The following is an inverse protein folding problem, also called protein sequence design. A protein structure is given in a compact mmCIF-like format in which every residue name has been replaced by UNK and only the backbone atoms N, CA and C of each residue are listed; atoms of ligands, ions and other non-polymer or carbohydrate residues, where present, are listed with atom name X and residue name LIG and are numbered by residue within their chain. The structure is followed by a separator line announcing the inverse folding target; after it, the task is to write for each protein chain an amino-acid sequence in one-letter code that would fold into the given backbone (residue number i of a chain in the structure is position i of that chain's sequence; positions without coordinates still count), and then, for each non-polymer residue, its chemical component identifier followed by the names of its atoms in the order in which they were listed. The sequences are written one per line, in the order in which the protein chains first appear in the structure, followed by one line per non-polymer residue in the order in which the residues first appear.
data_IF_981733213605
#
_entry.id   IF_981733213605
#
_cell.length_a   1.000
_cell.length_b   1.000
_cell.length_c   1.000
_cell.angle_alpha   90.00
_cell.angle_beta   90.00
_cell.angle_gamma   90.00
#
_symmetry.space_group_name_H-M   'P 1'
#
loop_
_entity.id
_entity.type
_entity.pdbx_description
1 polymer ?
#
# COMPACT_ATOMS: atom_id res chain seq x y z
N UNK A 1 -9.70 -4.01 -21.84
CA UNK A 1 -9.20 -3.43 -20.81
C UNK A 1 -8.83 -1.96 -21.07
N UNK A 2 -10.14 -1.06 -21.13
CA UNK A 2 -9.45 0.47 -21.00
C UNK A 2 -8.62 1.04 -20.40
N UNK A 3 -7.36 1.70 -20.63
CA UNK A 3 -6.97 2.77 -19.94
C UNK A 3 -6.96 3.42 -18.67
N UNK A 4 -6.45 3.17 -17.67
CA UNK A 4 -6.62 4.01 -17.00
C UNK A 4 -6.28 5.61 -17.07
N UNK A 5 -7.14 6.55 -17.35
CA UNK A 5 -6.99 7.37 -18.01
C UNK A 5 -5.36 8.39 -17.02
N UNK A 6 -5.11 8.00 -15.83
CA UNK A 6 -4.00 9.16 -15.23
C UNK A 6 -2.79 8.72 -15.21
N UNK A 7 -1.98 8.12 -16.34
CA UNK A 7 -0.98 8.01 -16.21
C UNK A 7 -0.30 8.50 -17.04
N UNK A 8 -0.80 8.89 -18.90
CA UNK A 8 -0.65 9.88 -19.63
C UNK A 8 -0.47 11.43 -19.04
N UNK A 9 1.04 11.79 -19.07
CA UNK A 9 1.25 13.06 -19.09
C UNK A 9 1.52 13.28 -17.48
N UNK A 10 1.73 12.43 -16.64
CA UNK A 10 2.32 13.05 -14.91
C UNK A 10 3.81 13.13 -15.38
N UNK A 11 4.30 13.89 -15.22
CA UNK A 11 5.93 13.75 -14.51
C UNK A 11 5.98 14.11 -12.67
N UNK A 12 6.13 12.73 -11.99
CA UNK A 12 6.13 12.06 -11.30
C UNK A 12 7.77 13.12 -10.16
N UNK A 13 7.39 14.07 -9.51
CA UNK A 13 8.64 14.24 -8.70
C UNK A 13 9.16 13.60 -7.83
N UNK A 14 9.08 12.59 -7.56
CA UNK A 14 10.14 11.81 -6.64
C UNK A 14 10.95 12.06 -5.54
N UNK A 15 12.14 12.74 -5.67
CA UNK A 15 12.88 12.88 -5.22
C UNK A 15 13.19 12.77 -3.90
N UNK A 16 12.47 12.47 -2.59
CA UNK A 16 12.06 12.51 -1.06
C UNK A 16 12.27 11.12 -0.62
N UNK A 17 11.59 10.21 -1.52
CA UNK A 17 11.77 8.74 -1.47
C UNK A 17 12.43 7.62 -1.15
N UNK A 18 13.99 8.20 -1.98
CA UNK A 18 14.97 7.51 -2.49
C UNK A 18 16.15 7.20 -1.35
N UNK A 19 15.92 8.06 -0.05
CA UNK A 19 16.80 8.16 0.92
C UNK A 19 16.11 7.56 2.44
N UNK A 20 15.15 6.61 2.51
CA UNK A 20 14.48 6.03 3.25
C UNK A 20 14.07 6.85 4.69
N UNK A 21 13.95 7.80 4.69
CA UNK A 21 14.04 9.35 5.35
C UNK A 21 12.22 9.51 5.60
N UNK A 22 11.66 8.92 4.29
CA UNK A 22 10.25 9.54 4.27
C UNK A 22 9.26 8.31 5.29
N UNK A 23 9.58 7.01 5.75
CA UNK A 23 8.86 6.27 6.63
C UNK A 23 8.54 6.72 8.22
N UNK A 24 10.25 7.86 7.95
CA UNK A 24 11.10 7.50 9.62
C UNK A 24 10.13 9.14 9.88
N UNK A 25 10.02 9.94 8.97
CA UNK A 25 9.44 11.66 8.92
C UNK A 25 7.42 11.69 8.87
N UNK A 26 7.23 10.83 8.19
CA UNK A 26 5.85 10.45 8.15
C UNK A 26 5.09 9.69 9.88
N UNK A 27 6.27 8.79 9.92
CA UNK A 27 5.70 8.05 11.34
C UNK A 27 5.61 9.27 12.40
N UNK A 28 6.62 9.65 12.28
CA UNK A 28 6.71 11.01 13.47
C UNK A 28 5.58 12.53 13.41
N UNK A 29 5.07 12.10 11.88
CA UNK A 29 4.07 13.66 11.53
C UNK A 29 2.74 12.40 12.35
N UNK A 30 2.48 10.73 12.01
CA UNK A 30 1.26 10.79 12.48
C UNK A 30 1.10 10.08 13.54
N UNK A 31 2.31 10.09 14.40
CA UNK A 31 1.84 10.77 16.08
C UNK A 31 1.82 11.74 16.31
N UNK A 32 2.42 12.75 15.93
CA UNK A 32 2.29 14.22 16.60
C UNK A 32 0.59 14.78 16.12
N UNK A 33 0.34 14.15 15.00
CA UNK A 33 -1.36 14.16 14.64
C UNK A 33 -2.54 12.98 15.62
N UNK A 34 -1.68 12.10 15.56
CA UNK A 34 -2.70 11.14 16.03
C UNK A 34 -2.29 11.09 17.99
N UNK A 35 -1.86 11.67 18.05
CA UNK A 35 -1.87 11.66 19.74
C UNK A 35 -1.23 10.95 20.59
N UNK A 36 -0.29 9.76 19.95
CA UNK A 36 0.28 9.29 20.48
C UNK A 36 1.56 9.54 21.41
N UNK A 37 1.71 9.65 22.67
CA UNK A 37 2.00 10.49 23.36
C UNK A 37 3.09 9.51 23.98
N UNK A 38 4.51 9.95 23.44
CA UNK A 38 5.85 9.16 24.10
C UNK A 38 7.10 10.62 24.09
N UNK A 39 6.56 11.70 23.36
CA UNK A 39 7.65 12.58 23.48
C UNK A 39 6.76 14.31 23.53
N UNK A 40 7.54 15.01 24.31
CA UNK A 40 7.57 16.71 25.14
C UNK A 40 6.44 17.10 24.39
N UNK A 41 5.58 17.70 25.48
CA UNK A 41 4.55 18.89 24.67
C UNK A 41 3.83 18.81 22.92
N UNK A 42 2.17 18.03 23.12
CA UNK A 42 2.19 18.54 21.64
C UNK A 42 2.53 19.30 21.12
N UNK A 43 3.34 19.87 19.99
CA UNK A 43 3.36 20.91 19.29
C UNK A 43 2.29 21.50 18.71
N UNK A 44 1.67 20.81 17.61
CA UNK A 44 0.12 20.92 16.97
C UNK A 44 -1.22 20.67 18.37
N UNK A 45 -2.13 21.06 18.29
CA UNK A 45 -2.77 21.73 18.96
C UNK A 45 -4.35 21.49 18.07
N UNK A 46 -4.78 20.50 18.39
CA UNK A 46 -6.29 20.46 17.19
C UNK A 46 -7.19 21.50 18.27
N UNK A 47 -8.04 22.14 17.23
CA UNK A 47 -9.37 22.62 17.29
C UNK A 47 -10.31 22.04 18.30
N UNK A 48 -11.32 22.88 18.86
CA UNK A 48 -12.00 22.76 19.21
C UNK A 48 -12.83 21.51 18.87
N UNK A 49 -12.74 21.09 17.63
CA UNK A 49 -13.62 19.98 17.00
C UNK A 49 -12.40 18.68 16.61
N UNK A 50 -11.01 18.57 16.66
CA UNK A 50 -10.47 17.95 16.86
C UNK A 50 -9.59 17.91 15.39
N UNK A 51 -9.85 19.05 14.80
CA UNK A 51 -8.98 18.81 13.65
C UNK A 51 -7.83 19.59 13.60
N UNK A 52 -6.39 19.67 13.04
CA UNK A 52 -5.50 20.61 12.98
C UNK A 52 -5.52 21.51 11.72
N UNK A 53 -5.16 22.59 11.69
CA UNK A 53 -4.99 23.84 10.66
C UNK A 53 -3.64 23.09 9.88
N UNK A 54 -3.75 22.52 8.37
CA UNK A 54 -3.25 22.96 7.56
C UNK A 54 -2.05 23.45 7.05
N UNK A 55 -1.68 24.45 7.17
CA UNK A 55 -0.67 25.06 7.30
C UNK A 55 0.41 25.39 8.47
N UNK A 56 -0.26 24.92 9.33
CA UNK A 56 0.66 24.55 10.54
C UNK A 56 1.04 23.16 10.92
N UNK A 57 0.88 22.10 10.27
CA UNK A 57 1.02 20.67 9.89
C UNK A 57 2.12 20.64 9.03
N UNK A 58 1.60 21.44 7.59
CA UNK A 58 2.02 21.74 6.99
C UNK A 58 4.16 22.26 6.98
N UNK A 59 3.80 23.54 7.91
CA UNK A 59 5.42 23.43 7.94
C UNK A 59 5.98 23.08 9.33
N UNK A 60 5.12 22.22 10.06
CA UNK A 60 6.07 21.19 11.11
C UNK A 60 6.76 20.23 10.37
N UNK A 61 5.81 19.52 8.93
CA UNK A 61 6.61 18.78 7.92
C UNK A 61 7.66 19.44 7.42
N UNK A 62 7.54 20.55 6.85
CA UNK A 62 8.72 21.23 6.59
C UNK A 62 9.98 21.70 7.51
N UNK A 63 9.85 22.03 8.15
CA UNK A 63 10.81 21.74 9.47
C UNK A 63 11.67 20.30 9.64
N UNK A 64 10.99 19.55 9.77
CA UNK A 64 11.57 17.63 9.80
C UNK A 64 11.79 17.45 8.64
N UNK A 65 12.20 17.70 7.50
CA UNK A 65 12.80 17.37 6.29
C UNK A 65 13.93 17.62 6.14
N UNK A 66 14.79 16.50 5.79
CA UNK A 66 16.21 17.15 5.58
C UNK A 66 16.72 17.91 4.24
N UNK A 67 16.00 18.42 3.26
CA UNK A 67 16.40 19.02 1.92
C UNK A 67 16.71 20.43 2.26
N UNK A 68 17.79 20.69 1.71
CA UNK A 68 18.12 22.39 1.72
C UNK A 68 17.26 23.15 1.11
N UNK A 69 16.57 23.19 0.57
CA UNK A 69 15.80 23.90 -0.42
C UNK A 69 14.37 23.61 0.53
N UNK A 70 13.86 24.84 0.30
CA UNK A 70 12.32 24.99 1.24
C UNK A 70 11.61 25.17 0.16
N UNK A 71 12.13 25.23 -1.07
CA UNK A 71 10.40 24.87 -2.60
C UNK A 71 10.38 23.55 -2.31
N UNK A 72 11.48 22.77 -2.44
CA UNK A 72 11.32 21.14 -1.90
C UNK A 72 10.93 20.64 -0.92
N UNK A 73 11.24 21.26 0.33
CA UNK A 73 10.58 20.44 1.26
C UNK A 73 9.16 20.73 1.73
N UNK A 74 8.57 22.22 1.52
CA UNK A 74 7.12 22.27 1.06
C UNK A 74 6.09 21.87 0.25
N UNK A 75 7.02 21.30 -1.31
CA UNK A 75 5.95 20.18 -2.25
C UNK A 75 6.43 18.81 -1.52
N UNK A 76 7.40 18.67 -1.23
CA UNK A 76 7.22 17.02 -0.31
C UNK A 76 6.39 17.17 0.69
N UNK A 77 6.15 18.07 1.87
CA UNK A 77 5.24 18.47 2.64
C UNK A 77 3.94 18.17 1.98
N UNK A 78 3.34 18.81 1.21
CA UNK A 78 1.61 18.74 0.30
C UNK A 78 1.60 17.73 0.13
N UNK A 79 2.90 16.57 -0.84
CA UNK A 79 2.70 15.36 -1.07
C UNK A 79 2.41 14.55 0.16
N UNK A 80 2.79 15.04 1.20
CA UNK A 80 3.09 13.86 2.48
C UNK A 80 1.46 14.49 3.07
N UNK A 81 1.27 15.32 3.30
CA UNK A 81 -0.37 15.41 3.46
C UNK A 81 -1.46 15.10 2.48
N UNK A 82 -1.51 15.22 0.84
CA UNK A 82 -2.14 14.55 0.42
C UNK A 82 -2.36 13.40 0.08
N UNK A 83 -1.26 12.50 0.58
CA UNK A 83 -0.67 11.20 0.55
C UNK A 83 -1.47 10.51 1.73
N UNK A 84 -1.54 10.90 2.80
CA UNK A 84 -1.51 10.21 4.24
C UNK A 84 -2.83 10.99 5.34
N UNK A 85 -2.83 12.00 5.20
CA UNK A 85 -3.58 12.81 6.02
C UNK A 85 -4.67 13.10 5.98
N UNK A 86 -4.98 13.64 4.23
CA UNK A 86 -6.41 14.45 3.91
C UNK A 86 -6.98 12.87 3.64
N UNK A 87 -8.12 12.92 4.17
CA UNK A 87 -9.47 11.95 3.35
C UNK A 87 -9.64 12.10 2.04
N UNK A 88 -10.11 10.60 1.58
CA UNK A 88 -10.55 11.04 -0.12
C UNK A 88 -11.88 11.56 -0.69
N UNK A 89 -11.23 13.23 0.07
CA UNK A 89 -12.10 14.22 -0.73
C UNK A 89 -10.98 14.51 -2.24
N UNK A 90 -12.30 14.90 -3.07
CA UNK A 90 -11.76 14.61 -4.77
C UNK A 90 -10.67 15.51 -5.18
N UNK A 91 -9.88 14.95 -6.18
CA UNK A 91 -8.71 15.68 -6.71
C UNK A 91 -9.30 17.23 -7.02
N UNK A 92 -8.59 18.23 -6.54
CA UNK A 92 -9.42 19.71 -6.59
C UNK A 92 -10.01 20.17 -5.04
N UNK A 93 -10.53 20.04 -4.54
CA UNK A 93 -10.54 20.61 -3.19
C UNK A 93 -9.67 21.17 -2.04
N UNK A 94 -8.85 22.27 -3.36
CA UNK A 94 -7.86 23.19 -2.06
C UNK A 94 -8.54 23.85 -1.17
N UNK A 95 -9.72 23.48 -0.81
CA UNK A 95 -10.17 24.48 0.04
C UNK A 95 -10.36 24.03 1.53
N UNK A 96 -9.56 22.20 2.08
CA UNK A 96 -9.40 21.80 2.69
C UNK A 96 -8.61 22.75 3.54
N UNK A 97 -8.81 23.63 4.91
CA UNK A 97 -8.25 24.15 5.81
C UNK A 97 -7.81 23.09 6.70
N UNK A 98 -8.65 22.28 7.00
CA UNK A 98 -8.33 21.27 8.41
C UNK A 98 -8.64 20.11 8.10
N UNK A 99 -7.60 19.64 9.16
CA UNK A 99 -6.91 18.00 8.95
C UNK A 99 -7.89 17.42 10.14
N UNK A 100 -8.68 16.60 9.80
CA UNK A 100 -8.82 15.51 10.81
C UNK A 100 -8.17 13.80 10.53
N UNK A 101 -8.25 13.67 12.15
CA UNK A 101 -6.96 12.68 12.20
C UNK A 101 -8.30 11.30 11.47
N UNK A 102 -7.97 10.56 10.64
CA UNK A 102 -8.52 9.53 9.95
C UNK A 102 -7.85 8.61 11.30
N UNK A 103 -8.61 7.22 10.53
CA UNK A 103 -8.68 5.59 11.35
C UNK A 103 -6.93 5.07 11.41
N UNK A 104 -6.35 5.79 9.66
CA UNK A 104 -5.31 5.51 9.40
C UNK A 104 -3.89 6.09 10.70
N UNK A 105 -4.45 7.04 10.39
CA UNK A 105 -3.45 8.22 11.46
C UNK A 105 -3.60 7.47 12.79
N UNK A 106 -4.74 7.50 13.33
CA UNK A 106 -4.48 6.41 14.81
C UNK A 106 -4.19 5.49 14.83
N UNK A 107 -4.12 4.42 13.92
CA UNK A 107 -3.71 3.26 13.77
C UNK A 107 -1.85 3.52 13.55
N UNK A 108 -1.37 4.31 12.35
CA UNK A 108 0.13 4.36 11.95
C UNK A 108 0.54 5.23 13.63
N UNK A 109 -0.06 6.50 14.04
CA UNK A 109 0.75 6.77 15.45
C UNK A 109 0.94 5.74 16.46
N UNK A 110 -0.11 4.84 16.60
CA UNK A 110 0.32 4.08 17.90
C UNK A 110 1.44 2.65 17.51
N UNK A 111 1.22 1.81 16.86
CA UNK A 111 1.90 0.83 16.15
C UNK A 111 3.80 1.06 16.20
N UNK A 112 4.28 0.33 16.96
CA UNK A 112 5.30 0.26 17.51
C UNK A 112 6.09 -0.78 16.54
N UNK A 113 5.57 -1.47 15.74
CA UNK A 113 5.95 -2.77 15.27
C UNK A 113 6.66 -1.83 13.45
N UNK A 114 8.03 -2.09 13.63
CA UNK A 114 8.42 -1.30 12.18
C UNK A 114 7.35 -2.38 11.11
N UNK A 115 7.46 -3.35 10.95
CA UNK A 115 7.11 -4.31 9.51
C UNK A 115 5.63 -3.60 9.13
N UNK A 116 4.68 -4.12 10.57
CA UNK A 116 2.86 -3.58 10.12
C UNK A 116 2.95 -2.49 9.54
N UNK A 117 3.88 -1.31 10.17
CA UNK A 117 3.79 0.26 10.12
C UNK A 117 4.27 0.50 8.47
N UNK A 118 5.38 -0.13 7.98
CA UNK A 118 5.42 0.05 6.78
C UNK A 118 5.09 -0.74 6.08
N UNK A 119 3.98 -1.79 6.27
CA UNK A 119 2.83 -2.65 5.43
C UNK A 119 1.56 -1.60 4.93
N UNK A 120 1.15 -0.59 6.13
CA UNK A 120 0.37 -0.05 6.33
C UNK A 120 0.44 1.28 5.78
N UNK A 121 1.40 1.72 5.80
CA UNK A 121 2.06 3.01 4.86
C UNK A 121 1.93 2.64 3.49
N UNK A 122 2.53 1.40 2.85
CA UNK A 122 2.88 1.26 1.50
C UNK A 122 1.39 0.40 1.26
N UNK A 123 0.11 0.16 1.98
CA UNK A 123 -0.90 0.23 1.49
C UNK A 123 -1.96 1.46 1.26
N UNK A 124 -1.43 2.22 2.04
CA UNK A 124 -2.10 4.04 2.24
C UNK A 124 -1.44 4.49 0.80
N UNK A 125 -0.28 4.42 0.62
CA UNK A 125 0.74 5.10 -0.68
C UNK A 125 -0.32 4.46 -1.77
N UNK A 126 -0.20 3.09 -1.92
CA UNK A 126 -0.66 2.54 -3.44
C UNK A 126 -1.55 3.00 -3.72
N UNK A 127 -2.98 3.05 -2.92
CA UNK A 127 -4.22 3.86 -2.93
C UNK A 127 -3.75 5.13 -3.82
N UNK A 128 -3.17 6.33 -3.35
CA UNK A 128 -2.95 7.56 -3.91
C UNK A 128 -1.68 7.78 -5.08
N UNK A 129 -1.00 6.33 -5.08
CA UNK A 129 0.23 6.55 -6.06
C UNK A 129 -0.21 5.77 -7.55
N UNK A 130 -0.58 5.43 -7.75
CA UNK A 130 -1.00 5.14 -9.06
C UNK A 130 0.25 4.16 -9.72
N UNK A 131 1.42 4.59 -10.09
CA UNK A 131 2.47 3.80 -10.01
C UNK A 131 2.96 2.42 -8.92
N UNK A 132 3.24 2.89 -8.06
CA UNK A 132 3.14 1.69 -7.24
C UNK A 132 2.11 0.79 -6.98
N UNK A 133 1.34 1.47 -6.84
CA UNK A 133 -0.26 0.47 -6.65
C UNK A 133 -0.35 -0.49 -8.06
N UNK A 134 -0.05 0.17 -8.93
CA UNK A 134 -0.37 -0.03 -10.59
C UNK A 134 1.09 -1.33 -10.53
N UNK A 135 2.33 -0.99 -10.52
CA UNK A 135 2.88 -2.16 -10.75
C UNK A 135 2.67 -3.67 -9.47
N UNK A 136 2.14 -3.30 -8.55
CA UNK A 136 1.78 -4.72 -7.42
C UNK A 136 0.87 -5.41 -8.42
N UNK A 137 -0.13 -4.74 -8.51
CA UNK A 137 -1.38 -4.75 -9.09
C UNK A 137 -1.60 -5.78 -10.57
N UNK A 138 -0.62 -4.92 -11.24
CA UNK A 138 -0.89 -5.90 -12.47
C UNK A 138 0.18 -6.15 -13.54
N UNK A 139 1.47 -6.55 -12.61
CA UNK A 139 2.88 -6.41 -12.75
C UNK A 139 2.85 -8.08 -12.29
N UNK A 140 3.58 -6.81 -10.84
CA UNK A 140 3.73 -8.48 -9.99
C UNK A 140 2.86 -9.34 -9.19
N UNK A 141 1.52 -9.01 -9.07
CA UNK A 141 0.11 -10.03 -8.51
C UNK A 141 0.27 -11.11 -9.17
N UNK A 142 -0.27 -10.70 -10.97
CA UNK A 142 -0.45 -11.65 -11.84
C UNK A 142 0.55 -12.73 -11.92
N UNK A 143 1.60 -12.10 -11.97
CA UNK A 143 2.87 -12.83 -12.16
C UNK A 143 3.56 -13.80 -10.94
N UNK A 144 3.96 -13.25 -9.87
CA UNK A 144 4.59 -13.67 -8.90
C UNK A 144 4.10 -15.02 -8.20
N UNK A 145 2.17 -14.14 -8.04
CA UNK A 145 0.87 -15.32 -7.60
C UNK A 145 0.43 -15.93 -8.17
N UNK A 146 0.08 -15.46 -9.35
CA UNK A 146 -1.04 -16.45 -9.80
C UNK A 146 -0.82 -16.76 -11.27
N UNK A 147 1.07 -17.21 -11.30
CA UNK A 147 1.63 -17.64 -12.05
C UNK A 147 1.25 -17.68 -13.80
N UNK A 148 0.85 -16.26 -14.14
CA UNK A 148 0.16 -16.05 -15.50
C UNK A 148 0.73 -14.42 -15.87
N UNK A 149 1.32 -14.49 -17.02
CA UNK A 149 1.78 -13.12 -17.49
C UNK A 149 0.78 -12.05 -17.24
N UNK A 150 1.46 -10.62 -17.39
CA UNK A 150 0.54 -9.89 -16.80
C UNK A 150 -0.62 -9.36 -18.08
N UNK A 151 -1.08 -8.50 -18.35
CA UNK A 151 -2.34 -7.90 -18.88
C UNK A 151 -1.67 -7.60 -20.31
N UNK A 152 -2.00 -8.20 -21.27
CA UNK A 152 -1.89 -7.56 -22.62
C UNK A 152 -0.40 -7.99 -23.28
N UNK A 153 0.05 -9.07 -22.87
CA UNK A 153 1.26 -9.75 -23.32
C UNK A 153 0.65 -11.48 -22.86
N UNK A 154 0.89 -12.00 -24.31
CA UNK A 154 1.37 -13.77 -24.44
C UNK A 154 2.09 -13.83 -23.51
N UNK A 155 2.59 -15.59 -22.96
CA UNK A 155 3.48 -16.15 -22.20
C UNK A 155 4.27 -15.98 -23.40
N UNK A 156 4.55 -16.02 -24.63
CA UNK A 156 6.31 -16.25 -25.36
C UNK A 156 6.61 -14.74 -25.22
N UNK A 157 5.73 -13.28 -25.78
CA UNK A 157 6.30 -12.66 -25.70
C UNK A 157 6.57 -11.80 -23.90
N UNK A 158 6.07 -12.24 -23.07
CA UNK A 158 6.46 -11.83 -21.58
C UNK A 158 7.71 -12.70 -21.47
N UNK A 159 8.21 -14.11 -21.66
CA UNK A 159 9.27 -14.33 -21.42
C UNK A 159 10.14 -14.18 -22.58
N UNK A 160 10.23 -13.76 -23.39
CA UNK A 160 11.46 -13.11 -24.28
C UNK A 160 11.90 -12.20 -23.83
N UNK A 161 11.09 -10.83 -23.94
CA UNK A 161 11.34 -10.19 -23.18
C UNK A 161 11.78 -9.62 -21.73
N UNK A 162 11.39 -11.00 -20.84
CA UNK A 162 11.53 -10.72 -19.48
C UNK A 162 12.88 -11.68 -19.23
N UNK A 163 13.65 -11.74 -20.63
CA UNK A 163 14.56 -12.82 -20.41
C UNK A 163 14.87 -14.45 -20.70
N UNK A 164 13.57 -15.01 -20.70
CA UNK A 164 13.97 -16.74 -20.95
C UNK A 164 13.63 -17.10 -19.80
N UNK A 165 13.05 -18.10 -19.46
CA UNK A 165 12.69 -18.94 -18.51
C UNK A 165 12.72 -20.43 -18.73
N UNK A 166 13.41 -20.50 -19.49
CA UNK A 166 13.33 -22.45 -19.79
C UNK A 166 13.85 -23.15 -18.47
N UNK A 167 14.29 -22.77 -17.95
CA UNK A 167 14.77 -23.70 -16.03
C UNK A 167 14.88 -23.06 -15.01
N UNK A 168 13.84 -22.06 -14.15
CA UNK A 168 13.94 -21.22 -13.68
C UNK A 168 12.76 -21.93 -12.60
N UNK A 169 13.17 -22.16 -11.47
CA UNK A 169 11.80 -22.46 -10.42
C UNK A 169 10.89 -21.62 -9.82
N UNK A 170 11.94 -19.91 -9.43
CA UNK A 170 11.61 -18.99 -8.88
C UNK A 170 10.76 -18.01 -9.74
N UNK A 171 9.98 -17.34 -9.94
CA UNK A 171 9.32 -16.54 -10.48
C UNK A 171 10.33 -15.11 -9.95
N UNK A 172 10.40 -14.31 -11.20
CA UNK A 172 10.72 -13.04 -11.13
C UNK A 172 10.65 -11.68 -12.29
N UNK A 173 10.25 -11.07 -12.36
CA UNK A 173 10.48 -9.56 -12.92
C UNK A 173 11.92 -8.88 -13.38
N UNK A 174 12.35 -8.50 -14.64
CA UNK A 174 13.31 -8.00 -15.11
C UNK A 174 12.75 -6.40 -14.73
N UNK A 175 13.99 -5.55 -14.75
CA UNK A 175 13.68 -4.36 -15.09
C UNK A 175 13.63 -3.44 -16.57
N UNK A 176 14.01 -4.81 -17.74
CA UNK A 176 14.16 -4.16 -18.57
C UNK A 176 12.34 -4.60 -19.43
N UNK A 177 11.84 -5.72 -18.56
CA UNK A 177 10.40 -5.91 -19.05
C UNK A 177 9.54 -4.82 -18.44
N UNK A 178 9.70 -4.30 -17.29
CA UNK A 178 8.82 -3.31 -16.46
C UNK A 178 8.97 -1.72 -17.35
N UNK A 179 10.16 -1.66 -17.75
CA UNK A 179 10.21 -0.33 -18.80
C UNK A 179 9.22 -0.62 -20.14
N UNK A 180 9.47 -1.78 -20.44
CA UNK A 180 8.66 -1.94 -21.94
C UNK A 180 6.89 -2.08 -21.37
N UNK A 181 6.93 -3.03 -20.34
CA UNK A 181 5.43 -3.00 -19.97
C UNK A 181 4.98 -2.03 -19.65
N UNK A 182 5.51 -0.47 -18.81
CA UNK A 182 5.18 0.28 -18.41
C UNK A 182 4.96 2.25 -19.79
N UNK A 183 5.77 1.42 -20.92
CA UNK A 183 5.80 2.26 -22.48
C UNK A 183 4.64 1.52 -22.94
N UNK A 184 4.31 0.37 -22.77
CA UNK A 184 3.60 -0.32 -24.15
C UNK A 184 2.21 -0.05 -23.33
N UNK A 185 1.82 -0.74 -22.12
CA UNK A 185 0.69 -0.26 -21.39
C UNK A 185 0.39 1.19 -21.07
N UNK A 186 1.24 1.81 -20.48
CA UNK A 186 0.62 2.90 -19.72
C UNK A 186 1.05 4.52 -20.00
N UNK A 187 2.29 4.11 -21.68
CA UNK A 187 3.00 5.31 -22.37
C UNK A 187 3.37 6.30 -20.94
N UNK A 188 4.17 5.17 -20.27
CA UNK A 188 5.51 5.64 -19.19
C UNK A 188 6.57 5.24 -19.37
N UNK A 189 7.70 6.58 -19.75
CA UNK A 189 9.00 6.24 -19.91
C UNK A 189 10.19 6.28 -18.96
N UNK A 190 9.65 7.41 -17.87
CA UNK A 190 10.81 7.54 -16.56
C UNK A 190 11.05 6.14 -15.69
N UNK A 191 12.48 5.63 -16.35
CA UNK A 191 13.51 4.99 -15.80
C UNK A 191 13.43 5.58 -14.70
N UNK A 192 14.46 6.54 -14.13
CA UNK A 192 14.75 6.68 -12.54
C UNK A 192 12.67 6.72 -11.97
N UNK A 193 11.91 6.76 -12.50
CA UNK A 193 10.70 6.73 -11.32
C UNK A 193 10.27 5.55 -11.30
N UNK A 194 10.33 4.64 -12.38
CA UNK A 194 9.86 3.31 -12.31
C UNK A 194 10.99 2.66 -10.69
N UNK A 195 12.38 2.84 -11.12
CA UNK A 195 13.36 2.31 -9.98
C UNK A 195 12.63 2.51 -8.88
N UNK A 196 12.62 4.00 -8.64
CA UNK A 196 11.79 4.51 -7.05
C UNK A 196 10.29 3.57 -6.92
N UNK A 197 9.75 3.20 -7.60
CA UNK A 197 8.54 2.67 -7.55
C UNK A 197 8.56 1.02 -6.97
N UNK A 198 9.79 0.49 -7.80
CA UNK A 198 10.26 -0.97 -7.42
C UNK A 198 11.13 -0.82 -6.09
N UNK A 199 11.75 0.08 -5.86
CA UNK A 199 12.79 0.03 -4.40
C UNK A 199 11.44 0.79 -3.31
N UNK A 200 10.11 1.23 -3.76
CA UNK A 200 9.20 0.95 -2.10
C UNK A 200 8.81 -0.08 -2.14
N UNK A 201 8.02 -0.65 -2.98
CA UNK A 201 7.79 -2.44 -2.97
C UNK A 201 9.35 -3.26 -2.11
N UNK A 202 10.42 -2.97 -2.52
CA UNK A 202 11.55 -3.54 -1.81
C UNK A 202 11.78 -3.04 -0.39
N UNK A 203 11.76 -2.13 -0.52
CA UNK A 203 11.65 -1.22 0.87
C UNK A 203 10.86 -1.80 2.01
N UNK A 204 9.75 -2.12 1.48
CA UNK A 204 8.46 -2.44 2.42
C UNK A 204 8.04 -3.68 2.66
N UNK A 205 9.77 -4.57 2.16
CA UNK A 205 9.54 -6.00 2.37
C UNK A 205 8.32 -7.03 1.54
N UNK A 206 7.63 -6.78 0.35
CA UNK A 206 7.13 -7.36 -0.55
C UNK A 206 7.62 -8.07 -1.78
N UNK A 207 8.35 -7.33 -2.11
CA UNK A 207 9.63 -8.08 -3.25
C UNK A 207 11.07 -7.41 -3.35
N UNK A 208 11.76 -8.82 -3.13
CA UNK A 208 13.32 -8.96 -3.05
C UNK A 208 13.76 -8.26 -4.12
N UNK A 209 15.06 -7.75 -4.05
CA UNK A 209 15.80 -7.73 -5.40
C UNK A 209 17.15 -8.17 -5.50
N UNK A 210 17.44 -9.03 -6.53
CA UNK A 210 18.76 -10.60 -6.03
C UNK A 210 19.34 -10.77 -7.32
N UNK A 211 20.68 -10.77 -7.48
CA UNK A 211 21.59 -10.86 -9.04
C UNK A 211 21.24 -12.08 -9.38
N UNK A 212 20.63 -12.43 -10.54
CA UNK A 212 20.46 -13.99 -11.33
C UNK A 212 21.35 -14.14 -11.84
N UNK A 213 22.61 -14.98 -10.92
CA UNK A 213 23.85 -15.62 -10.93
C UNK A 213 23.73 -16.70 -12.37
N UNK A 214 22.48 -17.12 -12.78
CA UNK A 214 21.89 -18.29 -13.82
C UNK A 214 22.15 -17.61 -15.11
N UNK A 215 21.25 -16.67 -15.10
CA UNK A 215 20.98 -15.80 -15.99
C UNK A 215 22.29 -15.29 -17.04
N UNK A 216 22.45 -14.75 -18.78
CA UNK A 216 23.28 -14.37 -18.93
C UNK A 216 23.74 -12.45 -18.40
N UNK A 217 25.02 -11.79 -18.73
CA UNK A 217 25.04 -10.49 -17.66
C UNK A 217 24.13 -10.30 -16.49
N UNK A 218 23.76 -11.56 -15.44
CA UNK A 218 23.53 -11.36 -14.03
C UNK A 218 22.96 -10.16 -13.65
N UNK A 219 21.52 -10.40 -14.55
CA UNK A 219 21.03 -8.83 -14.38
C UNK A 219 20.32 -9.45 -12.63
N UNK A 220 19.78 -7.69 -12.77
CA UNK A 220 19.03 -7.75 -11.17
C UNK A 220 17.70 -7.91 -11.51
N UNK A 221 17.02 -8.87 -10.80
CA UNK A 221 15.58 -9.14 -10.53
C UNK A 221 14.59 -9.08 -9.49
N UNK A 222 13.32 -8.84 -9.29
CA UNK A 222 12.60 -8.62 -8.82
C UNK A 222 11.61 -9.39 -8.60
N UNK A 223 12.13 -10.23 -7.43
CA UNK A 223 11.16 -11.46 -6.98
C UNK A 223 10.21 -11.52 -5.50
N UNK A 224 8.78 -12.40 -5.29
CA UNK A 224 8.88 -12.23 -4.00
C UNK A 224 9.35 -12.50 -3.26
N UNK A 225 9.07 -11.36 -2.09
CA UNK A 225 10.01 -11.32 -0.81
C UNK A 225 9.10 -12.69 -0.02
N UNK A 226 9.86 -13.75 1.12
CA UNK A 226 9.38 -14.45 2.05
C UNK A 226 8.92 -13.72 3.53
N UNK A 227 8.79 -12.17 3.40
CA UNK A 227 8.23 -11.77 4.36
C UNK A 227 6.48 -12.10 4.30
N UNK A 228 5.91 -12.10 5.59
CA UNK A 228 3.89 -12.50 5.62
C UNK A 228 3.65 -11.07 5.98
N UNK A 229 2.62 -10.90 5.01
CA UNK A 229 1.50 -9.59 5.89
C UNK A 229 1.34 -9.69 7.22
N UNK A 230 1.70 -8.46 7.74
CA UNK A 230 0.90 -8.54 9.09
C UNK A 230 -0.26 -8.46 9.10
N UNK A 231 -1.39 -9.50 10.26
CA UNK A 231 -2.69 -9.46 10.46
C UNK A 231 -3.67 -8.09 10.71
N UNK A 232 -2.98 -7.05 11.28
CA UNK A 232 -3.19 -5.70 11.36
C UNK A 232 -3.35 -4.80 10.14
N UNK A 233 -2.42 -4.85 9.14
CA UNK A 233 -2.43 -4.59 7.51
C UNK A 233 -3.10 -5.11 6.93
N UNK A 234 -3.40 -6.40 6.57
CA UNK A 234 -4.49 -6.94 6.17
C UNK A 234 -5.80 -6.50 6.58
N UNK A 235 -6.49 -6.47 7.62
CA UNK A 235 -7.89 -6.26 8.25
C UNK A 235 -7.44 -5.02 8.00
N UNK A 236 -6.80 -4.07 8.21
CA UNK A 236 -6.97 -2.13 8.11
C UNK A 236 -7.55 -2.27 5.83
N UNK A 237 -6.24 -2.96 5.28
CA UNK A 237 -6.79 -3.48 4.09
C UNK A 237 -8.28 -3.44 3.30
N UNK A 238 -9.36 -4.66 4.37
CA UNK A 238 -9.88 -4.99 4.30
C UNK A 238 -11.28 -3.99 4.65
N UNK A 239 -10.93 -3.42 5.99
CA UNK A 239 -11.79 -2.21 6.71
C UNK A 239 -11.72 -0.82 5.33
N UNK A 240 -10.78 -0.77 5.42
CA UNK A 240 -10.69 0.52 3.98
C UNK A 240 -11.46 0.17 2.77
N UNK A 241 -10.70 -1.26 2.21
CA UNK A 241 -11.60 -1.51 0.91
C UNK A 241 -13.25 -1.59 1.11
N UNK A 242 -13.94 -2.22 1.73
CA UNK A 242 -15.19 -2.86 1.87
C UNK A 242 -16.00 -2.25 2.68
N UNK A 243 -15.63 -1.29 4.00
CA UNK A 243 -16.30 -1.04 4.83
C UNK A 243 -17.30 0.28 4.45
N UNK A 244 -16.32 0.94 3.63
CA UNK A 244 -17.17 2.65 3.46
C UNK A 244 -18.89 2.07 2.37
N UNK A 245 -18.01 1.28 1.59
CA UNK A 245 -19.09 1.14 0.51
C UNK A 245 -20.26 -0.28 1.06
N UNK A 246 -20.28 -0.88 1.98
CA UNK A 246 -20.98 -2.25 2.34
C UNK A 246 -20.75 -2.20 3.57
N UNK A 247 -22.10 -1.62 4.22
CA UNK A 247 -22.42 -1.48 5.62
C UNK A 247 -22.77 -3.57 5.86
N UNK A 248 -22.07 -4.38 6.63
CA UNK A 248 -22.33 -5.59 6.69
C UNK A 248 -23.18 -6.25 5.71
N UNK A 249 -22.56 -6.51 4.54
CA UNK A 249 -22.35 -7.34 3.61
C UNK A 249 -21.43 -8.54 4.00
N UNK A 250 -21.73 -10.23 3.81
CA UNK A 250 -20.70 -11.16 3.49
C UNK A 250 -19.70 -11.20 2.17
N UNK A 251 -18.62 -11.03 2.53
CA UNK A 251 -17.52 -10.59 2.03
C UNK A 251 -16.98 -12.18 1.13
N UNK A 252 -17.25 -12.80 0.43
CA UNK A 252 -16.75 -13.98 -0.13
C UNK A 252 -15.49 -14.26 -0.01
N UNK A 253 -14.87 -15.65 -0.08
CA UNK A 253 -13.44 -15.65 -0.16
C UNK A 253 -12.65 -14.93 -1.92
N UNK A 254 -13.82 -15.17 -2.92
CA UNK A 254 -13.54 -14.72 -4.13
C UNK A 254 -13.30 -13.56 -4.03
N UNK A 255 -14.12 -12.57 -3.31
CA UNK A 255 -14.31 -11.05 -3.66
C UNK A 255 -13.28 -10.89 -2.50
N UNK A 256 -12.48 -11.26 -2.11
CA UNK A 256 -11.18 -10.91 -1.12
C UNK A 256 -10.59 -10.96 -1.76
N UNK A 257 -10.01 -11.74 -2.64
CA UNK A 257 -9.05 -12.59 -3.98
C UNK A 257 -8.68 -11.25 -4.59
N UNK A 258 -10.14 -10.28 -5.48
CA UNK A 258 -9.95 -9.79 -5.74
C UNK A 258 -9.43 -8.48 -5.27
N UNK A 259 -9.91 -8.06 -4.46
CA UNK A 259 -9.66 -7.09 -3.50
C UNK A 259 -8.48 -6.67 -3.80
N UNK A 260 -7.75 -4.96 -4.47
CA UNK A 260 -7.04 -4.16 -4.26
C UNK A 260 -6.28 -4.10 -3.42
N UNK A 261 -6.42 -4.67 -1.88
CA UNK A 261 -5.49 -4.68 -1.10
C UNK A 261 -4.48 -6.17 -0.95
N UNK A 262 -5.37 -7.23 -1.54
CA UNK A 262 -4.73 -8.08 -1.56
C UNK A 262 -3.43 -8.04 -2.51
N UNK A 263 -3.91 -7.87 -4.04
CA UNK A 263 -3.18 -7.48 -4.71
C UNK A 263 -2.25 -6.37 -5.01
N UNK A 264 -2.11 -5.56 -4.48
CA UNK A 264 -1.05 -4.21 -3.89
C UNK A 264 -0.39 -4.97 -3.04
N UNK A 265 -1.13 -5.62 -1.86
CA UNK A 265 0.44 -6.49 -0.43
C UNK A 265 0.83 -7.50 -1.50
N UNK A 266 0.38 -8.21 -2.35
CA UNK A 266 1.41 -9.43 -3.14
C UNK A 266 1.21 -10.75 -2.35
N UNK A 267 0.15 -10.85 -1.86
CA UNK A 267 -0.50 -11.42 -0.67
C UNK A 267 -0.89 -13.19 -1.12
N UNK A 268 -0.49 -14.30 -1.32
CA UNK A 268 -0.82 -15.16 -1.82
C UNK A 268 -2.17 -15.69 -1.00
N UNK A 269 -3.05 -16.63 -1.70
CA UNK A 269 -4.20 -17.26 -1.73
C UNK A 269 -4.32 -18.32 -0.02
N UNK A 270 -3.28 -18.85 -0.23
CA UNK A 270 -2.92 -19.52 1.03
C UNK A 270 -2.75 -18.89 2.63
N UNK A 271 -2.11 -17.51 2.51
CA UNK A 271 -1.66 -16.36 3.73
C UNK A 271 -2.85 -15.94 3.60
N UNK A 272 -4.33 -15.37 2.86
CA UNK A 272 -5.12 -14.81 2.71
C UNK A 272 -6.41 -15.69 3.80
N UNK A 273 -6.43 -16.84 3.77
CA UNK A 273 -6.95 -18.27 4.47
C UNK A 273 -6.48 -18.21 5.98
N UNK A 274 -4.93 -17.77 5.93
CA UNK A 274 -4.32 -17.95 6.87
C UNK A 274 -4.95 -16.46 8.42
N UNK A 275 -4.82 -15.13 7.38
CA UNK A 275 -4.92 -14.37 7.89
C UNK A 275 -6.59 -13.98 8.35
N UNK A 276 -7.50 -14.88 7.57
CA UNK A 276 -9.00 -14.47 7.52
C UNK A 276 -8.95 -15.50 8.77
N UNK A 277 -8.50 -16.67 9.02
CA UNK A 277 -8.49 -17.61 10.39
C UNK A 277 -8.13 -16.60 11.63
N UNK A 278 -7.24 -16.57 11.70
CA UNK A 278 -6.55 -15.45 12.49
C UNK A 278 -7.62 -14.29 12.97
N UNK A 279 -8.37 -13.66 12.30
CA UNK A 279 -9.12 -12.33 12.19
C UNK A 279 -10.64 -12.92 12.86
N UNK A 280 -10.86 -13.95 12.22
CA UNK A 280 -12.02 -14.78 12.90
C UNK A 280 -11.59 -15.09 14.61
N UNK A 281 -10.41 -15.88 15.09
CA UNK A 281 -10.38 -15.84 16.23
C UNK A 281 -10.10 -14.71 17.05
N UNK A 282 -9.67 -13.48 16.52
CA UNK A 282 -9.75 -12.39 16.79
C UNK A 282 -10.75 -11.66 16.75
N UNK A 283 -11.96 -11.85 16.24
CA UNK A 283 -13.50 -11.32 16.58
C UNK A 283 -13.75 -10.15 15.31
N UNK A 284 -12.86 -10.16 14.63
CA UNK A 284 -12.61 -9.13 13.55
C UNK A 284 -13.69 -9.27 12.71
N UNK A 285 -13.81 -10.72 12.09
CA UNK A 285 -14.66 -11.48 11.48
C UNK A 285 -15.66 -12.41 12.05
N UNK A 286 -16.46 -12.58 11.94
CA UNK A 286 -17.73 -13.24 11.98
C UNK A 286 -17.83 -14.64 10.64
N UNK A 287 -17.97 -15.92 11.07
CA UNK A 287 -18.13 -16.81 10.39
C UNK A 287 -19.51 -16.87 9.77
N UNK A 288 -19.26 -16.85 8.51
CA UNK A 288 -20.83 -17.07 8.00
C UNK A 288 -21.69 -17.96 8.07
N UNK A 289 -22.78 -17.93 8.53
CA UNK A 289 -23.73 -19.44 8.54
C UNK A 289 -23.49 -20.20 6.91
N UNK A 290 -22.61 -21.30 6.80
CA UNK A 290 -22.71 -22.02 5.81
C UNK A 290 -24.35 -22.74 5.82
N UNK A 291 -24.70 -22.48 4.57
CA UNK A 291 -26.17 -22.79 4.61
C UNK A 291 -25.94 -24.09 3.88
N UNK A 292 -26.36 -25.42 4.95
CA UNK A 292 -26.42 -26.42 4.79
C UNK A 292 -26.48 -26.93 3.11
N UNK A 293 -25.94 -27.43 2.26
CA UNK A 293 -26.26 -27.63 0.77
C UNK A 293 -25.64 -26.64 -0.43
N UNK A 294 -25.40 -25.75 0.02
CA UNK A 294 -24.65 -24.49 -1.57
C UNK A 294 -23.56 -25.03 -1.63
N UNK A 295 -23.15 -25.32 -2.71
CA UNK A 295 -21.86 -25.19 -3.14
C UNK A 295 -21.02 -23.53 -3.43
N UNK A 296 -21.78 -23.12 -2.70
CA UNK A 296 -21.15 -21.72 -2.62
C UNK A 296 -19.48 -21.82 -2.02
N UNK A 297 -18.90 -21.06 -2.15
CA UNK A 297 -17.59 -20.15 -1.60
C UNK A 297 -17.71 -19.78 -0.26
N UNK A 298 -17.01 -20.06 0.73
CA UNK A 298 -17.04 -19.27 1.93
C UNK A 298 -17.18 -17.99 2.35
N UNK A 299 -18.46 -17.38 3.05
CA UNK A 299 -18.50 -16.49 3.37
C UNK A 299 -18.20 -15.69 4.57
N UNK A 300 -17.37 -14.24 4.45
CA UNK A 300 -17.01 -14.21 5.98
C UNK A 300 -17.71 -12.84 6.06
N UNK A 301 -18.63 -12.66 7.52
CA UNK A 301 -18.82 -11.53 7.74
C UNK A 301 -18.67 -10.39 8.64
N UNK A 302 -17.97 -9.19 7.88
CA UNK A 302 -17.50 -8.29 8.72
C UNK A 302 -18.13 -8.30 10.15
N UNK A 303 -17.25 -8.25 10.56
CA UNK A 303 -18.12 -7.75 12.72
C UNK A 303 -18.51 -6.11 12.33
N UNK A 304 -19.77 -6.09 13.00
CA UNK A 304 -20.50 -4.10 13.13
C UNK A 304 -19.61 -3.65 14.26
N UNK A 305 -18.35 -3.59 14.40
CA UNK A 305 -17.80 -2.54 15.46
C UNK A 305 -17.68 -1.14 15.00
N UNK A 306 -17.94 -0.14 15.99
CA UNK A 306 -17.31 1.07 15.75
C UNK A 306 -15.96 1.17 15.58
N UNK A 307 -15.97 2.53 14.00
CA UNK A 307 -14.59 2.34 13.78
C UNK A 307 -13.14 2.27 15.21
N UNK A 308 -13.23 3.04 16.25
CA UNK A 308 -12.50 2.93 16.82
C UNK A 308 -12.27 1.66 17.80
N UNK A 309 -13.58 0.87 17.87
CA UNK A 309 -13.14 -0.56 18.29
C UNK A 309 -12.42 -1.30 17.43
N UNK A 310 -12.75 -1.01 16.38
CA UNK A 310 -11.79 -2.07 15.43
C UNK A 310 -10.24 -1.40 15.71
N UNK A 311 -10.27 0.46 15.35
CA UNK A 311 -8.80 0.38 15.35
C UNK A 311 -8.17 -0.39 16.99
N UNK A 312 -9.04 -0.05 18.16
CA UNK A 312 -8.96 -0.40 19.29
C UNK A 312 -8.22 -1.84 18.89
N UNK A 313 -8.56 -2.82 18.71
CA UNK A 313 -8.17 -4.24 18.66
C UNK A 313 -7.46 -4.52 17.95
N UNK A 314 -6.81 -3.53 16.88
CA UNK A 314 -6.15 -3.71 15.68
C UNK A 314 -4.74 -3.28 16.60
N UNK A 315 -4.82 -2.22 17.42
CA UNK A 315 -3.83 -1.91 18.07
C UNK A 315 -3.57 -2.79 18.88
N UNK A 316 -4.08 -3.78 20.02
CA UNK A 316 -3.83 -5.17 20.83
C UNK A 316 -3.31 -5.43 20.23
N UNK A 317 -3.75 -6.19 18.81
CA UNK A 317 -2.59 -7.03 18.05
C UNK A 317 -1.43 -6.50 17.57
N UNK A 318 -1.33 -5.27 17.37
CA UNK A 318 -0.05 -4.86 17.16
C UNK A 318 1.17 -4.90 18.41
N UNK A 319 0.92 -4.81 19.48
CA UNK A 319 1.58 -4.25 20.53
C UNK A 319 1.36 -5.56 21.71
#
# INVERSE_FOLDING_TARGET
MALHPRLRGQKPRYSAFGHGLYPKVVVRILRLIGGASGDRKPRLKPNEHGAFDRQEVRDEIVRLLPQSSIVTRRAVANKMIQRFLQNDAAPGSNAIREITPTPFVHLGSHISDRKTRLQLLLWQLSRVDTLVGGLARYVFFPYLIQARPPGGWSANEFHVVNGGQLFVIDRFITMPFLEEFATREWGFTSRPTLNLAVRILTLCGRIENRKRRDMRFNPRVSMLSHETTQLVAFIYGIYQEFLPTHTNRDISMKQMMEGRFVRTMLIPPEEVDDLIRRGVKYQFFQKGRQEKKSTRAPSIRLSCHSLDQIVEKMLKLAF
#
